data_IF_789930174549
#
_entry.id   IF_789930174549
#
_cell.length_a   1.000
_cell.length_b   1.000
_cell.length_c   1.000
_cell.angle_alpha   90.00
_cell.angle_beta   90.00
_cell.angle_gamma   90.00
#
_symmetry.space_group_name_H-M   'P 1'
#
loop_
_entity.id
_entity.type
_entity.pdbx_description
1 polymer ?
#
# COMPACT_ATOMS: atom_id res chain seq x y z
N UNK A 1 8.35 -9.01 14.78
CA UNK A 1 7.32 -9.29 13.56
C UNK A 1 5.87 -8.89 13.29
N UNK A 2 5.37 -9.70 14.58
CA UNK A 2 3.60 -8.89 14.44
C UNK A 2 3.21 -7.67 14.59
N UNK A 3 4.34 -7.14 15.98
CA UNK A 3 4.17 -5.44 15.77
C UNK A 3 5.07 -4.96 14.41
N UNK A 4 5.78 -5.53 14.00
CA UNK A 4 6.06 -5.00 12.81
C UNK A 4 5.42 -4.53 11.97
N UNK A 5 5.01 -5.53 11.68
CA UNK A 5 3.73 -5.37 10.74
C UNK A 5 2.29 -4.05 10.91
N UNK A 6 2.08 -4.06 12.27
CA UNK A 6 1.40 -2.77 12.48
C UNK A 6 1.77 -1.70 12.13
N UNK A 7 3.05 -1.34 12.75
CA UNK A 7 3.58 -0.13 12.29
C UNK A 7 3.64 0.17 10.47
N UNK A 8 4.26 -0.98 9.65
CA UNK A 8 4.17 -0.88 8.51
C UNK A 8 3.21 -0.83 7.74
N UNK A 9 1.70 -1.71 8.36
CA UNK A 9 0.52 -1.91 7.71
C UNK A 9 -0.26 -0.59 7.77
N UNK A 10 0.00 0.28 9.02
CA UNK A 10 -0.81 1.41 9.40
C UNK A 10 0.06 2.65 8.71
N UNK A 11 0.92 2.26 7.59
CA UNK A 11 1.56 3.43 6.78
C UNK A 11 0.42 3.94 5.94
N UNK A 12 0.25 5.44 5.69
CA UNK A 12 -1.21 5.76 4.68
C UNK A 12 -0.28 5.55 3.28
N UNK A 13 0.03 4.27 2.87
CA UNK A 13 0.48 4.08 1.56
C UNK A 13 0.15 4.69 -0.33
N UNK A 14 -0.98 4.71 0.23
CA UNK A 14 -1.61 5.22 -1.24
C UNK A 14 -1.90 6.77 -0.54
N UNK A 15 -2.04 7.51 0.35
CA UNK A 15 -1.50 9.06 0.10
C UNK A 15 -0.23 9.28 0.10
N UNK A 16 0.78 8.21 0.46
CA UNK A 16 2.04 8.48 0.22
C UNK A 16 2.27 8.65 -1.49
N UNK A 17 2.09 7.57 -2.00
CA UNK A 17 2.41 7.44 -3.43
C UNK A 17 2.12 8.69 -3.83
N UNK A 18 0.78 8.88 -4.14
CA UNK A 18 0.20 9.89 -4.67
C UNK A 18 0.30 11.29 -4.34
N UNK A 19 0.73 11.48 -2.99
CA UNK A 19 1.68 12.75 -2.68
C UNK A 19 2.98 12.90 -2.90
N UNK A 20 3.56 11.81 -3.03
CA UNK A 20 4.96 12.09 -3.94
C UNK A 20 4.75 12.30 -5.44
N UNK A 21 3.98 11.46 -6.07
CA UNK A 21 3.49 11.86 -7.31
C UNK A 21 3.28 13.38 -7.55
N UNK A 22 2.32 13.76 -6.55
CA UNK A 22 2.16 15.03 -6.41
C UNK A 22 3.01 16.35 -6.87
N UNK A 23 4.15 15.95 -5.30
CA UNK A 23 4.73 16.38 -5.56
C UNK A 23 6.21 16.44 -6.73
N UNK A 24 6.34 15.35 -7.08
CA UNK A 24 7.34 15.23 -8.23
C UNK A 24 6.53 16.15 -9.47
N UNK A 25 5.25 15.95 -9.79
CA UNK A 25 4.69 17.20 -10.48
C UNK A 25 4.75 18.35 -10.36
N UNK A 26 4.64 18.59 -9.41
CA UNK A 26 5.28 20.06 -8.90
C UNK A 26 6.35 21.00 -9.31
N UNK A 27 7.39 19.75 -9.36
CA UNK A 27 8.79 20.11 -9.26
C UNK A 27 9.19 19.63 -11.01
N UNK A 28 8.50 19.05 -11.57
CA UNK A 28 8.86 18.66 -12.79
C UNK A 28 10.42 17.62 -12.79
N UNK A 29 9.87 16.72 -11.73
CA UNK A 29 11.29 15.88 -11.53
C UNK A 29 10.71 14.81 -12.05
N UNK A 30 11.64 13.68 -12.30
CA UNK A 30 11.96 12.53 -12.84
C UNK A 30 11.09 11.69 -11.58
N UNK A 31 10.09 10.73 -11.88
CA UNK A 31 9.30 9.70 -11.31
C UNK A 31 9.59 8.83 -11.12
N UNK A 32 10.89 7.99 -11.72
CA UNK A 32 11.68 6.63 -11.99
C UNK A 32 11.31 5.56 -10.75
N UNK A 33 11.42 6.12 -9.53
CA UNK A 33 11.33 5.22 -8.12
C UNK A 33 10.08 5.35 -7.19
N UNK A 34 9.07 6.03 -7.59
CA UNK A 34 7.74 5.41 -7.04
C UNK A 34 7.27 4.40 -6.67
N UNK A 35 7.08 3.49 -7.91
CA UNK A 35 6.12 2.05 -8.25
C UNK A 35 7.38 1.39 -7.58
N UNK A 36 8.64 1.52 -7.44
CA UNK A 36 9.72 0.17 -7.38
C UNK A 36 9.64 0.29 -6.00
N UNK A 37 10.01 1.63 -4.53
CA UNK A 37 9.52 1.56 -3.69
C UNK A 37 7.71 0.82 -2.96
N UNK A 38 7.03 1.64 -3.90
CA UNK A 38 5.35 0.41 -3.50
C UNK A 38 5.57 -0.59 -3.93
N UNK A 39 6.22 -1.56 -4.19
CA UNK A 39 5.88 -2.86 -5.14
C UNK A 39 7.14 -3.30 -3.62
N UNK A 40 8.04 -2.56 -3.40
CA UNK A 40 9.30 -2.80 -2.41
C UNK A 40 8.32 -2.75 -1.33
N UNK A 41 7.93 -1.93 -0.45
CA UNK A 41 6.93 -1.95 0.62
C UNK A 41 5.89 -3.15 0.67
N UNK A 42 5.35 -3.30 -0.77
CA UNK A 42 3.72 -4.08 -0.36
C UNK A 42 4.52 -5.50 -0.52
N UNK A 43 5.79 -5.95 -1.02
CA UNK A 43 6.51 -7.13 -0.47
C UNK A 43 7.03 -7.44 0.76
N UNK A 44 7.64 -6.31 1.50
CA UNK A 44 7.97 -6.62 3.05
C UNK A 44 6.67 -6.61 3.90
N UNK A 45 5.96 -5.48 3.73
CA UNK A 45 4.56 -5.66 4.65
C UNK A 45 3.44 -6.95 4.16
N UNK A 46 3.71 -7.50 3.11
CA UNK A 46 3.53 -9.26 3.05
C UNK A 46 4.21 -10.03 3.27
N UNK A 47 5.35 -10.11 3.65
CA UNK A 47 6.06 -10.76 4.10
C UNK A 47 5.55 -10.88 5.61
N UNK A 48 5.76 -9.56 6.49
CA UNK A 48 5.65 -9.17 7.51
C UNK A 48 4.10 -9.89 8.20
N UNK A 49 2.96 -9.89 6.99
CA UNK A 49 1.89 -10.46 7.15
C UNK A 49 1.45 -11.67 7.66
N UNK A 50 2.57 -12.30 7.14
CA UNK A 50 2.55 -14.10 7.49
C UNK A 50 2.47 -14.32 8.82
N UNK A 51 2.78 -13.35 9.73
CA UNK A 51 3.02 -13.48 11.00
C UNK A 51 1.79 -13.36 12.16
N UNK A 52 0.90 -12.46 11.14
CA UNK A 52 -0.67 -12.40 11.64
C UNK A 52 -1.78 -12.59 11.31
N UNK A 53 -2.69 -12.78 11.65
CA UNK A 53 -4.14 -13.11 11.62
C UNK A 53 -4.38 -12.14 10.13
N UNK A 54 -5.16 -13.13 9.14
CA UNK A 54 -5.86 -12.11 7.64
C UNK A 54 -6.39 -11.03 8.26
N UNK A 55 -7.17 -11.38 9.11
CA UNK A 55 -8.05 -10.51 9.73
C UNK A 55 -8.03 -9.23 10.11
N UNK A 56 -6.77 -9.27 10.65
CA UNK A 56 -6.14 -8.50 11.60
C UNK A 56 -5.14 -7.34 10.14
N UNK A 57 -4.83 -8.44 8.97
CA UNK A 57 -4.35 -6.96 7.97
C UNK A 57 -5.43 -6.69 7.03
N UNK A 58 -6.39 -7.55 7.13
CA UNK A 58 -7.64 -6.80 6.96
C UNK A 58 -8.15 -5.36 7.16
N UNK A 59 -7.90 -5.53 8.51
CA UNK A 59 -8.24 -4.21 9.51
C UNK A 59 -6.93 -3.60 9.27
N UNK A 60 -6.07 -3.59 9.65
CA UNK A 60 -4.82 -2.57 9.54
C UNK A 60 -5.03 -1.56 7.88
N UNK A 61 -5.06 -2.52 7.20
CA UNK A 61 -5.48 -2.30 5.58
C UNK A 61 -6.63 -1.06 6.20
N UNK A 62 -7.76 -1.57 6.06
CA UNK A 62 -8.98 -0.71 6.24
C UNK A 62 -8.65 0.78 6.81
N UNK A 63 -7.85 0.73 8.14
CA UNK A 63 -7.50 1.90 8.81
C UNK A 63 -6.49 2.95 8.07
N UNK A 64 -5.39 2.17 7.24
CA UNK A 64 -4.46 2.73 6.15
C UNK A 64 -5.42 3.38 5.15
N UNK A 65 -5.90 2.84 4.51
CA UNK A 65 -7.32 3.39 3.82
C UNK A 65 -8.02 4.54 4.26
N UNK A 66 -8.94 4.78 4.93
CA UNK A 66 -9.24 5.51 5.51
C UNK A 66 -8.12 6.68 5.79
N UNK A 67 -6.73 6.59 6.76
CA UNK A 67 -5.62 7.39 6.64
C UNK A 67 -5.58 8.10 5.71
N UNK A 68 -5.03 7.10 4.44
CA UNK A 68 -4.83 7.64 3.37
C UNK A 68 -6.01 8.63 2.80
N UNK A 69 -7.63 8.17 2.18
CA UNK A 69 -8.33 9.02 2.30
C UNK A 69 -8.51 10.30 2.88
N UNK A 70 -8.29 10.65 4.36
CA UNK A 70 -8.31 11.94 5.06
C UNK A 70 -7.03 12.58 4.56
N UNK A 71 -5.74 11.80 5.09
CA UNK A 71 -4.61 13.05 4.42
C UNK A 71 -4.71 13.60 2.94
N UNK A 72 -5.26 12.86 1.74
CA UNK A 72 -5.51 12.97 0.64
C UNK A 72 -6.27 13.73 0.34
N UNK A 73 -7.43 14.18 1.11
CA UNK A 73 -8.26 15.30 1.36
C UNK A 73 -7.98 16.97 2.28
N UNK A 74 -6.91 16.44 3.11
CA UNK A 74 -6.52 17.61 3.54
C UNK A 74 -4.80 18.22 2.85
N UNK A 75 -4.06 17.11 1.90
CA UNK A 75 -3.13 17.69 0.96
C UNK A 75 -2.86 17.93 -0.14
N UNK A 76 -4.19 17.59 -1.15
CA UNK A 76 -4.34 16.84 -2.29
C UNK A 76 -5.41 17.75 -3.05
N UNK A 77 -5.33 18.57 -4.09
CA UNK A 77 -6.03 19.33 -4.53
C UNK A 77 -7.16 18.10 -5.36
N UNK A 78 -8.50 18.23 -5.09
CA UNK A 78 -9.43 17.28 -5.31
C UNK A 78 -9.47 16.76 -7.36
N UNK A 79 -8.86 17.93 -8.07
CA UNK A 79 -9.16 18.02 -9.09
C UNK A 79 -7.55 17.03 -9.39
N UNK A 80 -6.76 16.11 -9.70
CA UNK A 80 -5.53 15.17 -10.18
C UNK A 80 -5.34 15.39 -11.46
N UNK A 81 -4.80 16.99 -11.65
CA UNK A 81 -4.04 17.29 -13.15
C UNK A 81 -2.75 16.74 -13.31
N UNK A 82 -2.15 16.48 -12.22
CA UNK A 82 -1.16 15.59 -12.29
C UNK A 82 -1.41 13.92 -12.94
N UNK A 83 -2.86 13.46 -13.12
CA UNK A 83 -2.86 12.04 -13.37
C UNK A 83 -4.34 12.29 -14.36
N UNK A 84 -4.19 11.89 -15.66
CA UNK A 84 -5.42 12.34 -16.68
C UNK A 84 -6.47 10.76 -16.29
N UNK A 85 -7.75 11.04 -16.03
CA UNK A 85 -8.69 10.29 -16.63
C UNK A 85 -9.22 9.70 -14.85
N UNK A 86 -8.94 10.02 -13.87
CA UNK A 86 -9.13 10.25 -12.66
C UNK A 86 -9.10 11.21 -11.96
N UNK A 87 -9.81 11.10 -10.70
CA UNK A 87 -9.85 12.26 -9.41
C UNK A 87 -9.02 11.75 -8.65
N UNK A 88 -8.57 12.23 -7.88
CA UNK A 88 -8.02 12.11 -6.46
C UNK A 88 -7.94 10.85 -5.66
N UNK A 89 -9.37 10.75 -5.17
CA UNK A 89 -10.06 9.72 -4.59
C UNK A 89 -10.12 8.42 -5.22
N UNK A 90 -10.10 8.22 -6.78
CA UNK A 90 -10.46 7.27 -7.38
C UNK A 90 -9.10 6.49 -7.21
N UNK A 91 -8.18 7.52 -7.15
CA UNK A 91 -6.57 6.86 -7.45
C UNK A 91 -5.80 6.30 -6.17
N UNK A 92 -6.81 7.07 -4.85
CA UNK A 92 -6.29 6.60 -3.55
C UNK A 92 -7.01 5.07 -3.43
N UNK A 93 -8.59 4.73 -3.85
CA UNK A 93 -8.89 3.65 -3.80
C UNK A 93 -8.21 2.46 -4.80
N UNK A 94 -7.90 2.67 -5.78
CA UNK A 94 -7.03 2.06 -6.59
C UNK A 94 -5.96 1.70 -5.98
N UNK A 95 -4.58 2.66 -5.34
CA UNK A 95 -3.62 2.29 -4.74
C UNK A 95 -4.06 1.45 -3.45
N UNK A 96 -4.98 1.80 -2.85
CA UNK A 96 -5.24 1.18 -1.60
C UNK A 96 -5.44 -0.28 -1.92
N UNK A 97 -6.51 -0.59 -3.32
CA UNK A 97 -6.84 -2.01 -3.61
C UNK A 97 -5.84 -2.75 -3.74
N UNK A 98 -4.69 -2.65 -4.75
CA UNK A 98 -3.58 -3.17 -5.32
C UNK A 98 -2.54 -3.21 -3.98
N UNK A 99 -2.28 -2.27 -3.18
CA UNK A 99 -1.30 -2.80 -1.93
C UNK A 99 -2.09 -3.50 -0.68
N UNK A 100 -3.56 -3.78 -1.27
CA UNK A 100 -4.16 -4.84 -0.03
C UNK A 100 -3.95 -6.22 -0.30
N UNK A 101 -4.57 -6.38 -1.95
CA UNK A 101 -4.30 -7.95 -2.93
C UNK A 101 -3.13 -7.80 -3.00
N UNK A 102 -2.32 -7.09 -3.01
CA UNK A 102 -0.79 -7.52 -2.90
C UNK A 102 -0.21 -7.76 -2.31
N UNK A 103 0.25 -7.46 -0.84
CA UNK A 103 0.32 -8.01 0.15
C UNK A 103 -0.32 -9.10 0.44
N UNK A 104 -1.60 -9.10 0.17
CA UNK A 104 -2.28 -10.86 0.71
C UNK A 104 -1.64 -11.86 -0.31
N UNK A 105 -1.26 -11.55 -1.61
CA UNK A 105 -0.96 -12.43 -2.58
C UNK A 105 0.43 -12.66 -2.14
N UNK A 106 1.58 -11.79 -1.63
CA UNK A 106 3.06 -11.95 -0.96
C UNK A 106 2.92 -12.89 0.09
N UNK A 107 1.45 -12.63 1.22
CA UNK A 107 1.95 -13.31 2.29
C UNK A 107 1.37 -14.77 1.83
N UNK A 108 0.45 -15.02 0.47
CA UNK A 108 -0.10 -16.35 0.35
C UNK A 108 0.70 -17.37 -0.11
N UNK A 109 1.41 -16.92 -1.13
CA UNK A 109 2.76 -17.61 -1.69
C UNK A 109 3.44 -18.10 -0.36
N UNK A 110 3.84 -17.19 0.48
CA UNK A 110 5.30 -17.21 1.21
C UNK A 110 3.85 -18.26 2.11
N UNK A 111 3.26 -18.16 2.75
CA UNK A 111 2.92 -19.76 3.82
C UNK A 111 3.09 -20.64 2.37
N UNK A 112 2.99 -20.92 0.94
CA UNK A 112 2.68 -22.25 0.44
C UNK A 112 4.38 -22.41 0.47
N UNK A 113 5.00 -21.54 0.60
CA UNK A 113 6.62 -22.01 0.51
C UNK A 113 6.94 -22.78 2.09
N UNK A 114 6.46 -21.88 2.97
CA UNK A 114 6.93 -22.43 4.31
C UNK A 114 6.42 -23.12 4.82
N UNK A 115 5.39 -23.67 4.78
CA UNK A 115 4.15 -24.68 5.12
C UNK A 115 4.04 -25.67 4.42
N UNK A 116 5.28 -26.53 3.39
CA UNK A 116 5.27 -27.60 3.09
C UNK A 116 4.93 -28.35 4.17
N UNK A 117 4.01 -29.23 3.85
CA UNK A 117 3.31 -30.37 4.33
C UNK A 117 4.99 -31.83 4.19
N UNK A 118 5.61 -31.81 5.75
CA UNK A 118 6.69 -32.51 5.61
C UNK A 118 5.45 -33.80 5.68
N UNK A 119 5.67 -34.75 4.49
CA UNK A 119 5.19 -35.96 4.43
C UNK A 119 6.02 -36.53 4.82
N UNK A 120 5.51 -37.43 6.02
CA UNK A 120 6.53 -38.18 6.54
C UNK A 120 5.59 -39.56 6.68
#
# INVERSE_FOLDING_TARGET
>A
MHYVYYVLGLLPVAFLFHHFEYRIFLREGPDDFIIFTWIAYMVIAGFCATFVRKREVSLVNAIAFVLSFVLAMLFMPKEASWFKGFQRNDLIIIIAMFTYIGQLTVRSLLRLIVHKPTQI
#
